data_IF_076687254919
#
_entry.id   IF_076687254919
#
_cell.length_a   1.000
_cell.length_b   1.000
_cell.length_c   1.000
_cell.angle_alpha   90.00
_cell.angle_beta   90.00
_cell.angle_gamma   90.00
#
_symmetry.space_group_name_H-M   'P 1'
#
loop_
_entity.id
_entity.type
_entity.pdbx_description
1 polymer ?
#
# COMPACT_ATOMS: atom_id res chain seq x y z
N UNK A 1 30.58 12.07 3.90
CA UNK A 1 29.61 10.85 3.48
C UNK A 1 28.24 10.75 4.14
N UNK A 2 27.13 10.88 3.07
CA UNK A 2 25.69 11.84 3.53
C UNK A 2 25.11 9.92 4.52
N UNK A 3 24.76 10.29 5.73
CA UNK A 3 24.20 9.14 6.46
C UNK A 3 23.19 8.11 5.78
N UNK A 4 23.41 7.25 4.69
CA UNK A 4 22.13 6.15 4.39
C UNK A 4 20.36 6.84 4.97
N UNK A 5 19.36 7.26 5.22
CA UNK A 5 18.54 7.80 6.40
C UNK A 5 18.08 5.94 6.28
N UNK A 6 17.83 5.54 7.10
CA UNK A 6 17.57 4.00 7.76
C UNK A 6 16.00 4.33 8.28
N UNK A 7 14.91 3.35 8.16
CA UNK A 7 13.89 2.98 8.29
C UNK A 7 13.93 1.68 8.73
N UNK A 8 12.29 1.87 9.47
CA UNK A 8 12.00 0.25 9.78
C UNK A 8 10.62 0.15 9.16
N UNK A 9 10.00 -0.86 9.71
CA UNK A 9 8.19 -1.02 9.38
C UNK A 9 7.64 -1.75 10.87
N UNK A 10 6.98 -0.99 11.83
CA UNK A 10 6.37 -1.91 12.60
C UNK A 10 4.79 -2.41 11.46
N UNK A 11 4.87 -3.83 11.71
CA UNK A 11 3.53 -4.62 11.50
C UNK A 11 2.50 -4.75 12.37
N UNK A 12 1.41 -4.78 11.96
CA UNK A 12 0.24 -5.97 12.82
C UNK A 12 -0.69 -6.35 12.21
N UNK A 13 -1.15 -7.54 12.50
CA UNK A 13 -2.38 -8.26 11.70
C UNK A 13 -3.81 -8.38 12.43
N UNK A 14 -4.29 -8.25 11.37
CA UNK A 14 -6.18 -8.32 11.49
C UNK A 14 -6.53 -10.12 12.65
N UNK A 15 -7.32 -9.14 13.43
CA UNK A 15 -8.06 -10.17 14.51
C UNK A 15 -8.96 -10.75 13.77
N UNK A 16 -9.13 -12.12 14.03
CA UNK A 16 -10.16 -12.67 13.44
C UNK A 16 -11.56 -12.26 13.88
N UNK A 17 -12.64 -12.27 13.58
CA UNK A 17 -14.12 -11.74 14.16
C UNK A 17 -14.08 -10.52 14.47
N UNK A 18 -13.12 -9.73 14.33
CA UNK A 18 -13.19 -7.97 14.80
C UNK A 18 -13.15 -7.23 14.13
N UNK A 19 -12.72 -5.67 14.23
CA UNK A 19 -12.15 -4.57 13.36
C UNK A 19 -11.37 -4.41 13.94
N UNK A 20 -10.38 -5.00 14.28
CA UNK A 20 -9.06 -4.41 15.16
C UNK A 20 -7.79 -5.07 13.73
N UNK A 21 -7.22 -4.29 13.95
CA UNK A 21 -5.52 -4.30 13.46
C UNK A 21 -4.62 -4.44 14.60
N UNK A 22 -3.91 -5.28 14.99
CA UNK A 22 -3.09 -5.13 16.28
C UNK A 22 -1.69 -5.45 16.54
N UNK A 23 -1.07 -4.56 16.72
CA UNK A 23 0.35 -4.83 16.80
C UNK A 23 1.39 -5.40 17.75
N UNK A 24 1.46 -6.46 17.47
CA UNK A 24 2.34 -7.45 18.48
C UNK A 24 1.24 -8.99 18.50
N UNK A 25 0.27 -8.78 17.83
CA UNK A 25 -0.52 -10.18 17.67
C UNK A 25 -0.11 -10.44 16.13
N UNK A 26 0.20 -11.75 16.38
CA UNK A 26 0.94 -12.26 15.03
C UNK A 26 1.42 -11.46 13.94
N UNK A 27 3.14 -10.82 14.49
CA UNK A 27 3.41 -10.09 13.98
C UNK A 27 4.55 -9.87 13.67
N UNK A 28 5.46 -9.74 12.90
CA UNK A 28 7.47 -9.41 13.21
C UNK A 28 7.21 -8.30 14.18
N UNK A 29 7.88 -8.32 15.14
CA UNK A 29 8.19 -6.90 15.98
C UNK A 29 9.30 -5.91 15.37
N UNK A 30 9.26 -5.03 14.24
CA UNK A 30 9.85 -4.44 14.16
C UNK A 30 11.25 -4.55 12.77
N UNK A 31 10.70 -4.71 11.26
CA UNK A 31 11.66 -5.10 10.44
C UNK A 31 12.78 -3.87 9.45
N UNK A 32 13.63 -4.15 9.40
CA UNK A 32 14.61 -2.72 9.13
C UNK A 32 14.72 -2.96 7.52
N UNK A 33 14.90 -1.79 6.78
CA UNK A 33 15.17 -1.73 5.44
C UNK A 33 16.71 -1.14 5.23
N UNK A 34 17.38 -1.80 4.61
CA UNK A 34 18.35 -1.92 3.90
C UNK A 34 19.06 -2.22 2.59
N UNK A 35 20.34 -1.46 2.83
CA UNK A 35 21.01 -1.49 1.18
C UNK A 35 20.09 -0.47 0.45
N UNK A 36 19.24 0.53 0.89
CA UNK A 36 18.90 1.72 0.50
C UNK A 36 19.44 2.46 -0.62
N UNK A 37 19.49 2.66 -2.18
CA UNK A 37 20.08 4.34 -2.55
C UNK A 37 19.78 5.50 -1.82
N UNK A 38 20.89 6.29 -1.49
CA UNK A 38 21.05 7.28 -0.67
C UNK A 38 19.62 8.42 -1.59
N UNK A 39 19.25 8.42 -2.67
CA UNK A 39 18.55 9.34 -3.15
C UNK A 39 16.42 8.88 -2.84
N UNK A 40 16.98 7.48 -2.22
CA UNK A 40 15.52 6.78 -1.88
C UNK A 40 14.67 7.97 -0.88
N UNK A 41 12.83 7.81 -0.81
CA UNK A 41 12.10 8.52 -0.27
C UNK A 41 11.40 7.87 0.67
N UNK A 42 11.62 8.28 2.13
CA UNK A 42 10.87 7.58 3.08
C UNK A 42 9.20 8.32 3.05
N UNK A 43 8.98 9.43 2.61
CA UNK A 43 7.80 9.88 2.54
C UNK A 43 5.92 9.16 2.52
N UNK A 44 6.47 8.35 1.72
CA UNK A 44 5.22 7.60 0.96
C UNK A 44 5.81 5.71 0.95
N UNK A 45 5.13 4.76 1.19
CA UNK A 45 5.23 2.99 0.38
C UNK A 45 4.24 2.59 0.20
N UNK A 46 4.33 1.27 -0.08
CA UNK A 46 3.33 0.80 -0.67
C UNK A 46 4.05 -0.88 -0.22
N UNK A 47 3.17 -1.73 0.38
CA UNK A 47 3.39 -3.30 0.49
C UNK A 47 2.83 -3.95 -0.85
N UNK A 48 3.42 -5.02 -1.15
CA UNK A 48 2.82 -5.99 -1.51
C UNK A 48 2.97 -7.46 -1.74
N UNK A 49 2.15 -8.51 -1.69
CA UNK A 49 3.13 -9.79 -1.76
C UNK A 49 2.06 -10.62 -2.44
N UNK A 50 3.07 -11.82 -3.12
CA UNK A 50 2.55 -12.09 -4.71
C UNK A 50 2.64 -13.56 -4.32
N UNK A 51 2.57 -14.16 -3.16
CA UNK A 51 2.27 -15.47 -2.61
C UNK A 51 4.17 -16.36 -2.64
N UNK A 52 5.12 -15.28 -2.95
CA UNK A 52 6.27 -15.67 -2.74
C UNK A 52 7.03 -14.98 -1.90
N UNK A 53 7.36 -13.27 -1.94
CA UNK A 53 7.78 -12.54 -1.20
C UNK A 53 7.05 -11.14 -1.04
N UNK A 54 7.20 -10.59 0.71
CA UNK A 54 7.04 -9.63 1.08
C UNK A 54 7.84 -8.50 0.27
N UNK A 55 7.30 -7.46 -0.38
CA UNK A 55 7.93 -6.14 -1.01
C UNK A 55 7.16 -4.83 -0.48
N UNK A 56 8.57 -4.06 -0.31
CA UNK A 56 8.37 -2.65 -0.10
C UNK A 56 8.42 -2.61 -0.83
N UNK A 57 7.61 -0.63 -1.11
CA UNK A 57 7.87 0.31 -2.43
C UNK A 57 8.04 1.34 -1.66
N UNK A 58 9.36 1.95 -2.48
CA UNK A 58 9.59 3.32 -1.62
C UNK A 58 9.89 4.66 -3.25
N UNK A 59 9.69 5.26 -2.97
CA UNK A 59 9.77 6.72 -4.62
C UNK A 59 11.40 6.87 -4.46
N UNK A 60 11.67 6.98 -5.55
CA UNK A 60 13.02 7.70 -5.43
C UNK A 60 12.73 9.28 -5.30
N UNK A 61 13.47 9.92 -4.41
CA UNK A 61 13.43 10.79 -4.19
C UNK A 61 13.82 12.15 -5.15
N UNK A 62 12.32 13.41 -5.22
CA UNK A 62 12.66 14.05 -6.54
C UNK A 62 11.87 13.65 -7.81
N UNK A 63 11.97 12.36 -7.82
CA UNK A 63 10.93 11.44 -8.80
C UNK A 63 9.72 10.95 -8.74
N UNK A 64 8.99 11.50 -9.89
CA UNK A 64 6.87 11.21 -10.06
C UNK A 64 6.72 10.20 -10.38
N UNK A 65 7.99 9.03 -10.89
CA UNK A 65 7.41 7.73 -12.05
C UNK A 65 8.55 6.59 -11.20
N UNK A 66 9.26 6.58 -10.40
CA UNK A 66 10.39 5.90 -10.41
C UNK A 66 10.27 5.27 -8.73
N UNK A 67 9.85 3.71 -8.86
CA UNK A 67 9.63 2.98 -7.55
C UNK A 67 11.18 2.46 -7.40
N UNK A 68 11.94 1.95 -5.94
CA UNK A 68 12.78 1.29 -5.57
C UNK A 68 11.94 0.06 -5.01
N UNK A 69 12.23 -1.22 -5.17
CA UNK A 69 11.67 -2.35 -4.39
C UNK A 69 12.83 -3.18 -3.77
N UNK A 70 12.17 -3.64 -2.33
CA UNK A 70 12.68 -4.16 -1.53
C UNK A 70 12.01 -5.44 -1.31
N UNK A 71 12.95 -6.61 -1.48
CA UNK A 71 11.91 -8.06 -0.76
C UNK A 71 12.88 -8.01 0.72
N UNK A 72 11.70 -9.14 1.11
CA UNK A 72 11.37 -9.00 2.37
C UNK A 72 12.78 -10.54 2.64
N UNK A 73 13.91 -10.60 3.19
CA UNK A 73 14.97 -11.59 3.80
C UNK A 73 14.77 -11.75 4.77
N UNK A 74 14.01 -13.36 5.00
CA UNK A 74 13.80 -13.93 6.29
C UNK A 74 15.57 -14.30 7.17
N UNK A 75 16.85 -14.58 6.23
CA UNK A 75 17.62 -14.69 6.92
C UNK A 75 17.92 -13.77 7.78
N UNK A 76 17.63 -12.26 7.29
CA UNK A 76 18.35 -11.46 8.11
C UNK A 76 17.18 -10.09 8.38
N UNK A 77 15.96 -10.91 8.58
CA UNK A 77 14.77 -10.09 9.24
C UNK A 77 14.25 -9.03 8.11
N UNK A 78 14.82 -8.48 7.39
CA UNK A 78 14.76 -7.44 6.61
C UNK A 78 14.36 -6.82 5.34
N UNK A 79 13.90 -6.14 4.90
CA UNK A 79 13.98 -5.75 3.46
C UNK A 79 14.94 -5.15 2.73
N UNK A 80 15.27 -5.82 2.03
CA UNK A 80 16.58 -5.72 1.69
C UNK A 80 16.20 -5.11 -0.47
N UNK A 81 17.08 -4.18 -0.51
CA UNK A 81 16.59 -3.50 -1.89
C UNK A 81 17.37 -4.34 -3.21
N UNK A 82 16.19 -4.95 -3.78
CA UNK A 82 16.53 -5.73 -5.18
C UNK A 82 16.49 -7.22 -4.79
N UNK A 83 16.48 -7.88 -3.28
CA UNK A 83 16.28 -8.95 -3.25
C UNK A 83 14.67 -9.82 -3.61
N UNK A 84 15.22 -10.85 -4.39
CA UNK A 84 13.92 -11.25 -5.27
C UNK A 84 12.99 -10.28 -5.81
N UNK A 85 13.30 -9.38 -6.25
CA UNK A 85 12.78 -8.02 -6.45
C UNK A 85 13.54 -7.21 -7.47
N UNK A 86 12.93 -6.59 -8.69
CA UNK A 86 13.12 -5.79 -9.21
C UNK A 86 13.66 -4.05 -8.95
N UNK A 87 15.33 -4.22 -8.91
CA UNK A 87 15.48 -2.76 -8.13
C UNK A 87 15.08 -1.53 -8.72
N UNK A 88 14.51 -1.32 -9.57
CA UNK A 88 13.93 -0.11 -10.15
C UNK A 88 12.75 -0.21 -11.05
N UNK A 89 11.67 0.52 -10.88
CA UNK A 89 10.15 0.32 -11.27
C UNK A 89 9.82 1.52 -11.83
N UNK A 90 9.48 1.79 -13.25
CA UNK A 90 9.21 3.20 -13.71
C UNK A 90 7.42 2.88 -13.76
N UNK A 91 6.85 4.55 -13.45
CA UNK A 91 5.33 4.22 -13.65
C UNK A 91 5.28 5.08 -15.13
N UNK A 92 4.44 4.35 -16.06
CA UNK A 92 4.33 5.23 -17.12
C UNK A 92 2.53 5.14 -17.76
N UNK A 93 2.66 6.82 -18.58
CA UNK A 93 1.63 6.84 -18.81
C UNK A 93 -0.11 7.32 -17.53
N UNK A 94 0.51 7.21 -16.61
CA UNK A 94 -0.82 8.01 -15.43
C UNK A 94 -1.23 9.27 -15.78
N UNK A 95 -2.32 9.63 -15.48
CA UNK A 95 -2.92 10.54 -15.80
C UNK A 95 -2.63 11.67 -15.89
N UNK A 96 -2.48 13.53 -15.81
CA UNK A 96 -2.01 14.37 -15.48
C UNK A 96 -2.58 14.77 -13.56
N UNK A 97 -3.72 13.92 -13.54
CA UNK A 97 -4.47 14.49 -12.42
C UNK A 97 -3.88 13.46 -11.22
N UNK A 98 -3.58 12.02 -11.32
CA UNK A 98 -3.02 11.19 -10.75
C UNK A 98 -2.03 12.05 -9.64
N UNK A 99 -2.25 11.46 -8.44
CA UNK A 99 -1.78 11.95 -7.56
C UNK A 99 -0.44 11.13 -7.14
N UNK A 100 1.15 11.54 -7.24
CA UNK A 100 2.05 10.95 -7.42
C UNK A 100 2.52 10.97 -5.94
N UNK A 101 2.02 11.80 -4.83
CA UNK A 101 2.33 12.14 -3.52
C UNK A 101 2.23 10.70 -2.58
N UNK A 102 0.97 9.75 -3.75
CA UNK A 102 0.56 8.76 -2.67
C UNK A 102 0.04 7.23 -3.60
N UNK A 103 0.65 5.93 -3.49
CA UNK A 103 0.59 5.28 -4.16
C UNK A 103 0.31 3.90 -3.48
N UNK A 104 -1.18 2.99 -3.76
CA UNK A 104 -0.70 1.44 -3.09
C UNK A 104 -0.75 0.34 -3.71
N UNK A 105 -0.64 -0.68 -3.80
CA UNK A 105 -0.28 -1.62 -4.64
C UNK A 105 -0.66 -3.26 -4.23
N UNK A 106 -0.29 -4.15 -4.88
CA UNK A 106 -1.31 -5.53 -4.69
C UNK A 106 -0.94 -6.16 -5.86
N UNK A 107 -0.91 -7.67 -5.42
CA UNK A 107 -0.72 -8.92 -6.37
C UNK A 107 -2.22 -9.41 -6.24
N UNK A 108 -2.98 -9.61 -7.41
CA UNK A 108 -4.58 -10.15 -7.50
C UNK A 108 -4.36 -11.61 -7.95
N UNK A 109 -3.24 -12.10 -8.11
CA UNK A 109 -3.23 -13.54 -8.39
C UNK A 109 -3.08 -13.83 -10.29
N UNK A 110 -3.05 -12.61 -10.69
CA UNK A 110 -2.93 -12.74 -11.89
C UNK A 110 -1.57 -12.19 -12.29
N UNK A 111 -2.12 -10.22 -12.12
CA UNK A 111 -1.37 -8.93 -12.07
C UNK A 111 -0.62 -8.66 -10.71
N UNK A 112 0.53 -7.98 -11.04
CA UNK A 112 0.70 -6.66 -10.23
C UNK A 112 0.51 -5.31 -10.30
N UNK A 113 -0.57 -4.68 -9.69
CA UNK A 113 -1.29 -3.69 -10.06
C UNK A 113 -0.66 -2.42 -8.64
N UNK A 114 -0.81 -1.30 -9.59
CA UNK A 114 -0.35 -0.26 -8.93
C UNK A 114 -1.54 1.10 -8.98
N UNK A 115 -2.12 1.78 -7.27
CA UNK A 115 -2.87 2.58 -7.70
C UNK A 115 -2.57 3.76 -7.28
N UNK A 116 -3.48 4.63 -7.77
CA UNK A 116 -3.34 6.50 -7.21
C UNK A 116 -4.28 6.93 -7.28
N UNK A 117 -4.96 8.06 -6.21
CA UNK A 117 -5.64 8.70 -5.92
C UNK A 117 -5.97 9.73 -7.03
N UNK A 118 -6.86 10.61 -7.56
CA UNK A 118 -6.91 11.91 -8.22
C UNK A 118 -6.24 12.83 -6.87
N UNK A 119 -5.71 13.77 -7.91
CA UNK A 119 -5.60 15.06 -6.73
C UNK A 119 -6.97 15.83 -6.74
N UNK A 120 -7.10 16.19 -7.67
CA UNK A 120 -8.79 16.73 -7.64
C UNK A 120 -10.54 15.90 -7.58
N UNK A 121 -10.29 14.60 -7.85
CA UNK A 121 -11.34 14.51 -6.99
C UNK A 121 -10.98 13.06 -6.14
N UNK A 122 -11.11 13.27 -4.90
CA UNK A 122 -10.59 11.99 -4.10
C UNK A 122 -11.57 10.37 -4.14
N UNK A 123 -13.02 10.84 -4.74
CA UNK A 123 -13.78 9.48 -4.91
C UNK A 123 -13.29 9.00 -6.26
N UNK A 124 -11.55 9.44 -6.87
CA UNK A 124 -11.38 8.08 -7.99
C UNK A 124 -9.95 7.93 -7.97
N UNK A 125 -9.98 6.83 -8.23
CA UNK A 125 -8.94 5.93 -8.25
C UNK A 125 -7.91 5.90 -9.59
N UNK A 126 -6.90 5.92 -10.25
CA UNK A 126 -6.39 5.24 -11.43
C UNK A 126 -5.76 4.23 -10.87
N UNK A 127 -5.82 2.95 -12.24
CA UNK A 127 -4.73 2.08 -11.82
C UNK A 127 -3.99 1.69 -12.42
N UNK A 128 -2.73 1.04 -12.67
CA UNK A 128 -1.88 0.73 -13.19
C UNK A 128 -1.38 -0.64 -13.55
N UNK A 129 -1.11 -1.66 -14.53
CA UNK A 129 -0.72 -3.09 -14.08
C UNK A 129 0.73 -3.17 -14.83
N UNK A 130 1.83 -4.25 -14.08
CA UNK A 130 2.93 -4.58 -14.13
C UNK A 130 2.80 -4.88 -15.71
N UNK A 131 3.45 -4.84 -16.69
CA UNK A 131 3.93 -5.15 -17.90
C UNK A 131 4.64 -6.07 -18.02
N UNK A 132 4.66 -7.71 -17.91
CA UNK A 132 5.58 -8.52 -18.22
C UNK A 132 7.03 -8.35 -18.90
N UNK A 133 8.17 -8.98 -18.79
CA UNK A 133 9.28 -8.16 -19.76
C UNK A 133 9.95 -7.09 -19.70
N UNK A 134 9.29 -5.82 -18.80
CA UNK A 134 9.38 -4.75 -18.56
C UNK A 134 10.18 -4.28 -17.23
N UNK A 135 10.30 -3.25 -17.03
CA UNK A 135 10.53 -2.33 -15.43
C UNK A 135 9.45 -1.96 -15.02
N UNK A 136 8.34 -1.73 -15.85
CA UNK A 136 6.79 -0.78 -16.23
C UNK A 136 5.88 -0.87 -15.52
N UNK A 137 5.52 -0.11 -14.88
CA UNK A 137 3.87 -0.60 -14.19
C UNK A 137 3.33 0.75 -15.49
N UNK A 138 2.34 -0.04 -16.30
CA UNK A 138 1.72 0.86 -17.29
C UNK A 138 0.31 1.32 -16.65
N UNK A 139 -0.03 2.26 -17.13
CA UNK A 139 -1.46 3.10 -16.95
C UNK A 139 -2.41 2.11 -17.71
N UNK A 140 -3.56 1.97 -17.07
CA UNK A 140 -4.59 1.29 -18.17
C UNK A 140 -4.22 -0.29 -18.89
N UNK A 141 -3.44 -0.74 -18.71
CA UNK A 141 -2.61 -2.17 -18.85
C UNK A 141 -3.13 -3.06 -18.49
N UNK A 142 -4.06 -4.10 -19.13
CA UNK A 142 -4.42 -5.47 -18.28
C UNK A 142 -5.54 -4.99 -17.26
N UNK A 143 -6.19 -3.89 -16.71
CA UNK A 143 -6.57 -2.81 -15.85
C UNK A 143 -7.82 -2.26 -16.12
N UNK A 144 -9.13 -1.99 -14.96
CA UNK A 144 -9.61 -0.98 -15.38
C UNK A 144 -8.76 0.50 -15.33
N UNK A 145 -8.68 1.40 -16.61
CA UNK A 145 -8.05 2.90 -15.74
C UNK A 145 -8.26 3.59 -14.89
N UNK A 146 -9.52 3.68 -15.04
CA UNK A 146 -10.31 4.42 -13.78
C UNK A 146 -11.48 3.88 -12.90
N UNK A 147 -11.05 3.77 -11.60
CA UNK A 147 -13.06 3.62 -10.39
C UNK A 147 -13.11 4.59 -10.21
N UNK A 148 -14.27 4.73 -9.65
CA UNK A 148 -15.43 5.92 -8.81
C UNK A 148 -14.90 4.74 -7.07
N UNK A 149 -15.16 5.79 -6.05
CA UNK A 149 -15.44 5.48 -4.97
C UNK A 149 -16.76 5.85 -4.81
N UNK A 150 -17.69 4.66 -4.27
CA UNK A 150 -18.98 5.15 -3.71
C UNK A 150 -19.42 4.97 -2.99
N UNK A 151 -20.42 5.48 -1.88
CA UNK A 151 -20.94 5.38 -0.55
C UNK A 151 -20.17 5.68 -0.02
N UNK A 152 -19.05 6.49 0.33
CA UNK A 152 -17.97 6.85 1.05
C UNK A 152 -17.88 7.78 2.64
N UNK A 153 -18.15 7.14 3.90
CA UNK A 153 -18.53 8.45 4.46
C UNK A 153 -17.88 9.77 4.40
N UNK A 154 -18.19 11.13 4.83
CA UNK A 154 -18.04 12.50 4.56
C UNK A 154 -16.36 12.63 4.90
N UNK A 155 -16.41 11.94 6.31
CA UNK A 155 -15.06 12.20 6.99
C UNK A 155 -13.86 11.17 6.19
N UNK A 156 -13.91 10.86 5.18
CA UNK A 156 -12.70 10.12 4.58
C UNK A 156 -11.68 10.85 4.48
N UNK A 157 -10.17 10.54 4.34
CA UNK A 157 -9.31 11.14 4.08
C UNK A 157 -8.94 11.55 2.23
N UNK A 158 -7.76 12.59 1.99
CA UNK A 158 -7.81 12.16 0.87
C UNK A 158 -5.79 12.40 1.18
N UNK A 159 -5.50 12.04 1.90
CA UNK A 159 -4.23 12.11 2.00
C UNK A 159 -3.15 10.85 1.92
N UNK A 160 -2.31 10.60 2.79
CA UNK A 160 -1.33 9.54 2.08
C UNK A 160 -1.95 8.19 3.20
N UNK A 161 -3.21 8.43 3.94
CA UNK A 161 -3.39 8.16 4.65
C UNK A 161 -4.75 6.15 3.86
N UNK A 162 -3.80 5.65 3.16
CA UNK A 162 -4.82 4.63 2.48
C UNK A 162 -4.19 3.29 1.98
N UNK A 163 -4.68 2.43 1.72
CA UNK A 163 -4.11 1.06 1.32
C UNK A 163 -4.54 0.57 0.06
N UNK A 164 -4.33 -0.45 -0.22
CA UNK A 164 -5.00 -1.39 -1.28
C UNK A 164 -4.43 -3.27 -0.69
N UNK A 165 -5.49 -4.04 -0.75
CA UNK A 165 -4.51 -5.50 -1.11
C UNK A 165 -5.74 -6.51 -2.05
N UNK A 166 -5.63 -7.25 -2.18
CA UNK A 166 -6.26 -8.55 -3.05
C UNK A 166 -6.63 -9.57 -1.74
N UNK A 167 -7.87 -9.81 -1.05
CA UNK A 167 -8.15 -10.56 0.04
C UNK A 167 -8.39 -12.40 -0.63
N UNK A 168 -8.16 -12.33 -1.96
CA UNK A 168 -8.13 -13.42 -2.23
C UNK A 168 -9.79 -13.83 -2.74
N UNK A 169 -10.78 -12.82 -2.74
CA UNK A 169 -11.83 -12.93 -3.42
C UNK A 169 -11.99 -11.77 -3.62
N UNK A 170 -11.88 -10.27 -3.15
CA UNK A 170 -12.07 -8.69 -3.23
C UNK A 170 -10.96 -8.31 -3.22
N UNK A 171 -10.80 -7.20 -4.35
CA UNK A 171 -9.70 -6.16 -4.27
C UNK A 171 -10.65 -5.26 -3.12
N UNK A 172 -9.83 -4.69 -2.04
CA UNK A 172 -10.23 -4.32 -0.88
C UNK A 172 -9.43 -3.06 -1.03
N UNK A 173 -9.88 -1.73 -0.82
CA UNK A 173 -9.74 -0.70 -0.30
C UNK A 173 -10.17 0.49 1.04
N UNK A 174 -8.83 0.42 1.56
CA UNK A 174 -8.53 0.98 2.89
C UNK A 174 -8.80 2.37 2.92
N UNK A 175 -9.32 3.56 3.71
CA UNK A 175 -9.35 4.94 4.06
C UNK A 175 -9.10 5.34 5.07
N UNK A 176 -8.24 6.16 5.52
CA UNK A 176 -7.96 6.72 7.44
C UNK A 176 -9.65 7.61 7.23
N UNK A 177 -9.50 7.62 8.41
CA UNK A 177 -11.03 9.08 8.72
C UNK A 177 -10.01 10.17 9.58
N UNK A 178 -10.39 11.43 9.34
CA UNK A 178 -10.08 12.52 9.44
C UNK A 178 -10.46 12.47 11.51
N UNK A 179 -9.47 13.35 11.72
CA UNK A 179 -8.89 13.60 12.64
C UNK A 179 -8.87 12.13 13.99
N UNK A 180 -8.97 11.21 12.95
CA UNK A 180 -8.47 9.58 13.94
C UNK A 180 -7.36 9.10 13.20
N UNK A 181 -5.84 9.08 13.73
CA UNK A 181 -5.18 8.64 13.06
C UNK A 181 -5.28 6.99 13.27
N UNK A 182 -5.63 6.36 13.80
CA UNK A 182 -5.87 4.90 13.82
C UNK A 182 -6.95 4.12 13.10
N UNK A 183 -7.80 5.21 12.77
CA UNK A 183 -8.97 4.45 12.37
C UNK A 183 -9.22 4.91 10.60
N UNK A 184 -9.69 3.92 10.29
CA UNK A 184 -10.28 3.68 8.74
C UNK A 184 -10.97 2.90 8.31
N UNK A 185 -11.96 3.47 6.97
CA UNK A 185 -12.68 2.66 6.64
C UNK A 185 -12.46 1.61 5.36
N UNK A 186 -12.97 0.57 5.10
CA UNK A 186 -12.67 -0.82 4.24
C UNK A 186 -13.92 -0.52 2.95
N UNK A 187 -13.74 -0.44 1.87
CA UNK A 187 -14.13 -1.01 0.95
C UNK A 187 -13.87 -2.16 -0.10
N UNK A 188 -14.67 -2.57 -0.69
CA UNK A 188 -14.86 -3.27 -1.35
C UNK A 188 -14.84 -3.25 -3.25
N UNK A 189 -14.57 -3.34 -4.07
CA UNK A 189 -14.93 -3.23 -5.31
C UNK A 189 -16.07 -4.90 -5.95
N UNK A 190 -17.06 -3.49 -5.80
CA UNK A 190 -18.17 -3.88 -6.54
C UNK A 190 -18.10 -4.30 -8.28
N UNK A 191 -18.34 -5.50 -8.82
CA UNK A 191 -18.08 -5.42 -10.52
C UNK A 191 -19.35 -5.02 -11.27
N UNK A 192 -20.59 -5.29 -10.00
CA UNK A 192 -21.62 -4.63 -10.93
C UNK A 192 -21.68 -3.18 -11.09
N UNK A 193 -21.07 -2.25 -10.24
CA UNK A 193 -21.35 -0.90 -10.57
C UNK A 193 -19.65 -0.53 -10.87
N UNK A 194 -18.94 -1.14 -10.98
CA UNK A 194 -17.32 -1.30 -11.61
C UNK A 194 -16.54 0.36 -10.40
N UNK A 195 -17.06 0.03 -9.37
CA UNK A 195 -17.19 1.03 -7.99
C UNK A 195 -16.45 0.42 -6.48
N UNK A 196 -15.13 0.85 -6.18
CA UNK A 196 -15.29 0.75 -4.58
C UNK A 196 -16.43 1.69 -3.44
N UNK A 197 -16.70 0.67 -3.21
CA UNK A 197 -18.34 0.73 -2.53
C UNK A 197 -17.93 0.35 -0.79
N UNK A 198 -18.22 1.35 -0.14
CA UNK A 198 -18.70 1.45 1.40
C UNK A 198 -19.78 0.71 1.56
N UNK A 199 -19.59 -0.26 2.20
CA UNK A 199 -21.03 -0.87 2.73
C UNK A 199 -21.50 -2.32 2.05
N UNK A 200 -20.77 -2.53 0.87
CA UNK A 200 -20.52 -3.65 -0.21
C UNK A 200 -19.50 -4.46 0.66
N UNK A 201 -20.36 -5.66 1.51
CA UNK A 201 -19.34 -6.54 1.56
C UNK A 201 -17.79 -6.55 2.44
N UNK A 202 -17.82 -5.06 2.73
CA UNK A 202 -16.79 -4.51 3.86
C UNK A 202 -17.33 -4.30 5.00
N UNK A 203 -16.12 -4.31 5.73
CA UNK A 203 -15.92 -3.99 7.40
C UNK A 203 -16.11 -3.00 7.42
N UNK A 204 -17.37 -2.07 7.96
CA UNK A 204 -17.66 -0.38 8.25
C UNK A 204 -16.37 -0.02 8.80
N UNK A 205 -16.09 -0.02 9.53
CA UNK A 205 -14.97 0.79 10.94
C UNK A 205 -13.82 -0.31 10.57
N UNK A 206 -12.55 0.36 10.89
CA UNK A 206 -11.55 -0.64 11.15
C UNK A 206 -10.11 0.26 12.19
N UNK A 207 -9.50 -0.45 13.09
CA UNK A 207 -8.85 0.19 14.09
C UNK A 207 -7.51 -0.17 14.29
N UNK A 208 -6.20 0.64 14.02
CA UNK A 208 -5.16 0.00 14.15
C UNK A 208 -5.01 0.35 16.02
N UNK A 209 -4.73 -1.08 16.53
CA UNK A 209 -4.53 -0.90 17.95
C UNK A 209 -2.97 -1.28 18.80
N UNK A 210 -2.87 -0.04 19.44
CA UNK A 210 -0.98 -0.37 20.27
C UNK A 210 -0.20 -0.19 18.72
N UNK A 211 -0.20 1.04 18.11
CA UNK A 211 0.97 1.22 17.33
C UNK A 211 2.03 1.80 17.67
N UNK A 212 3.38 0.66 17.56
CA UNK A 212 4.79 1.30 18.33
C UNK A 212 4.81 3.02 18.57
N UNK A 213 5.18 4.00 19.20
CA UNK A 213 5.59 4.88 19.93
C UNK A 213 6.55 5.86 18.24
N UNK A 214 6.97 5.22 17.32
CA UNK A 214 7.77 5.27 17.10
C UNK A 214 7.32 5.11 15.63
N UNK A 215 5.83 5.02 15.17
CA UNK A 215 5.04 4.76 13.92
C UNK A 215 5.11 6.39 13.64
N UNK A 216 5.17 6.17 12.10
CA UNK A 216 4.68 7.54 11.03
C UNK A 216 3.34 7.29 10.80
N UNK A 217 2.21 7.72 11.77
CA UNK A 217 0.55 7.53 11.43
C UNK A 217 0.16 8.59 10.37
N UNK A 218 1.03 9.01 9.61
CA UNK A 218 0.52 9.79 8.51
C UNK A 218 0.65 9.45 7.31
N UNK A 219 0.70 8.13 7.25
CA UNK A 219 0.76 7.16 6.21
C UNK A 219 0.99 5.29 6.91
N UNK A 220 0.07 4.51 6.12
CA UNK A 220 -0.03 3.33 5.99
C UNK A 220 0.21 2.23 5.30
N UNK A 221 0.24 1.18 5.13
CA UNK A 221 0.27 0.46 4.02
C UNK A 221 -0.49 -1.31 4.69
N UNK A 222 -0.54 -2.16 3.47
CA UNK A 222 -1.06 -3.29 3.67
C UNK A 222 -1.14 -4.20 2.66
N UNK A 223 -0.80 -5.58 3.20
CA UNK A 223 -1.07 -6.41 2.39
C UNK A 223 -2.09 -8.02 2.85
N UNK A 224 -2.01 -8.95 2.05
CA UNK A 224 -2.59 -9.91 2.59
C UNK A 224 -1.46 -10.97 1.81
N UNK A 225 -1.34 -12.06 2.98
CA UNK A 225 -0.38 -12.79 2.47
C UNK A 225 -0.89 -14.58 2.75
N UNK A 226 -1.73 -14.58 2.65
CA UNK A 226 -2.68 -15.99 2.00
C UNK A 226 -2.82 -16.43 3.19
N UNK A 227 -2.53 -16.30 4.63
CA UNK A 227 -2.38 -16.29 5.80
C UNK A 227 -3.25 -15.30 6.65
N UNK A 228 -2.78 -13.93 6.83
CA UNK A 228 -3.75 -12.98 7.62
C UNK A 228 -3.05 -11.81 6.59
N UNK A 229 -4.23 -10.98 7.14
CA UNK A 229 -4.00 -9.44 6.55
C UNK A 229 -3.20 -8.67 7.55
N UNK A 230 -2.11 -7.87 6.99
CA UNK A 230 -1.51 -7.29 7.82
C UNK A 230 -1.46 -5.39 7.26
N UNK A 231 -1.05 -4.98 8.42
CA UNK A 231 -0.79 -3.50 8.26
C UNK A 231 0.31 -3.06 8.81
N UNK A 232 0.89 -2.19 8.18
CA UNK A 232 2.07 -1.49 8.44
C UNK A 232 1.90 -0.13 8.57
N UNK A 233 3.30 0.43 9.39
CA UNK A 233 3.91 2.28 9.38
C UNK A 233 5.18 1.88 9.35
N UNK A 234 6.01 2.54 8.56
CA UNK A 234 7.18 3.24 8.54
C UNK A 234 7.62 3.81 10.32
N UNK A 235 8.63 3.98 10.23
CA UNK A 235 9.23 4.31 11.58
C UNK A 235 9.68 5.63 11.15
N UNK A 236 9.58 6.83 12.34
CA UNK A 236 10.49 7.83 12.75
C UNK A 236 11.28 8.28 12.00
#
# INVERSE_FOLDING_TARGET
MAATKQTSLNQAAYVNGTSEYRFGHNSIPNMKVTGAPANVGFGRFAMLHDGSTYRLYLPKYGSKDTLYQFGFNPSQGAYVYGHNSIKELKIVGMPADANTNSYAMLHDGRDYRLYMRSRSNPRKIYQAAYKQGTNQYVYGHNSIPAMNITKAPADITNNRRWAMLHDGKHYRLYIGRKGRPNQFYQFAFNPATNSYEHGYQSIPLLTAKNPPANSKKGSFAMLHDRGAYRYYHLTK
#
